data_IF_387953519821
#
_entry.id   IF_387953519821
#
_cell.length_a   1.000
_cell.length_b   1.000
_cell.length_c   1.000
_cell.angle_alpha   90.00
_cell.angle_beta   90.00
_cell.angle_gamma   90.00
#
_symmetry.space_group_name_H-M   'P 1'
#
loop_
_entity.id
_entity.type
_entity.pdbx_description
1 polymer ?
#
# COMPACT_ATOMS: atom_id res chain seq x y z
N UNK A 1 -18.74 51.33 48.76
CA UNK A 1 -17.52 51.86 49.05
C UNK A 1 -17.21 50.99 47.04
N UNK A 2 -16.89 51.74 46.14
CA UNK A 2 -16.52 51.66 44.86
C UNK A 2 -14.68 52.22 44.68
N UNK A 3 -13.71 51.38 44.09
CA UNK A 3 -13.59 51.66 42.64
C UNK A 3 -13.61 50.27 41.49
N UNK A 4 -14.02 50.30 40.45
CA UNK A 4 -13.36 51.54 39.29
C UNK A 4 -11.86 51.13 39.06
N UNK A 5 -11.82 50.76 38.00
CA UNK A 5 -11.93 50.78 36.77
C UNK A 5 -10.40 49.68 36.39
N UNK A 6 -10.61 49.12 34.85
CA UNK A 6 -11.45 50.05 33.24
C UNK A 6 -11.25 49.18 32.26
N UNK A 7 -12.34 48.61 31.32
CA UNK A 7 -12.36 48.36 30.27
C UNK A 7 -10.72 48.53 29.42
N UNK A 8 -9.85 48.05 28.46
CA UNK A 8 -9.37 48.38 27.28
C UNK A 8 -9.33 47.03 26.43
N UNK A 9 -10.15 47.83 25.05
CA UNK A 9 -9.98 46.53 23.95
C UNK A 9 -8.56 46.52 23.24
N UNK A 10 -8.24 46.19 22.70
CA UNK A 10 -7.37 46.29 21.59
C UNK A 10 -6.78 44.89 21.60
N UNK A 11 -6.65 43.82 20.34
CA UNK A 11 -6.48 44.20 19.13
C UNK A 11 -7.26 42.54 18.18
N UNK A 12 -8.13 43.20 17.11
CA UNK A 12 -8.42 42.13 15.96
C UNK A 12 -7.30 41.77 15.53
N UNK A 13 -6.39 40.52 16.08
CA UNK A 13 -5.13 39.92 15.62
C UNK A 13 -5.99 38.42 14.66
N UNK A 14 -5.60 38.52 13.31
CA UNK A 14 -5.95 37.30 12.53
C UNK A 14 -5.51 35.71 13.46
N UNK A 15 -6.11 35.23 13.97
CA UNK A 15 -5.96 33.67 14.05
C UNK A 15 -5.46 33.06 12.73
N UNK A 16 -4.15 33.11 11.84
CA UNK A 16 -3.62 32.40 10.99
C UNK A 16 -3.95 31.00 11.32
N UNK A 17 -5.07 30.66 10.53
CA UNK A 17 -5.29 29.44 9.49
C UNK A 17 -3.34 28.49 9.51
N UNK A 18 -2.95 27.68 10.54
CA UNK A 18 -1.77 27.30 9.77
C UNK A 18 -2.64 25.74 9.38
N UNK A 19 -2.46 25.94 8.47
CA UNK A 19 -2.69 24.98 6.87
C UNK A 19 -1.43 24.13 7.56
N UNK A 20 -1.13 22.86 8.30
CA UNK A 20 -0.83 22.09 8.68
C UNK A 20 -0.39 21.26 7.23
N UNK A 21 0.22 21.86 6.88
CA UNK A 21 1.13 21.27 5.49
C UNK A 21 1.37 19.81 5.53
N UNK A 22 0.31 18.38 5.38
CA UNK A 22 0.33 17.13 5.45
C UNK A 22 1.49 16.76 4.38
N UNK A 23 3.00 17.39 4.38
CA UNK A 23 4.18 16.99 4.06
C UNK A 23 3.97 15.85 4.41
N UNK A 24 3.78 15.10 3.28
CA UNK A 24 3.42 13.25 3.31
C UNK A 24 4.60 12.85 4.48
N UNK A 25 4.47 12.53 5.76
CA UNK A 25 5.43 11.39 6.15
C UNK A 25 6.40 10.67 5.98
N UNK A 26 7.75 10.37 6.11
CA UNK A 26 8.05 9.47 5.80
C UNK A 26 7.30 8.26 6.57
N UNK A 27 7.59 6.92 5.80
CA UNK A 27 7.26 5.72 6.84
C UNK A 27 8.37 5.75 8.29
N UNK A 28 7.54 6.40 9.30
CA UNK A 28 8.57 6.01 10.33
C UNK A 28 9.18 4.98 10.61
N UNK A 29 9.99 4.44 9.99
CA UNK A 29 10.76 3.07 10.81
C UNK A 29 10.52 3.39 12.27
N UNK A 30 9.84 2.23 12.70
CA UNK A 30 9.88 2.49 14.61
C UNK A 30 11.30 2.24 14.85
N UNK A 31 12.28 2.29 15.75
CA UNK A 31 13.45 3.04 16.10
C UNK A 31 14.07 0.78 15.81
N UNK A 32 14.29 1.60 15.15
CA UNK A 32 15.18 -0.13 14.01
C UNK A 32 16.58 0.24 15.02
N UNK A 33 17.19 -1.21 15.72
CA UNK A 33 18.45 -1.42 15.94
C UNK A 33 18.86 -1.12 14.46
N UNK A 34 20.37 -0.45 14.26
CA UNK A 34 21.00 -0.11 13.36
C UNK A 34 21.80 -1.24 12.98
N UNK A 35 20.87 -1.82 11.56
CA UNK A 35 21.44 -2.93 11.03
C UNK A 35 22.47 -3.13 10.67
N UNK A 36 23.37 -4.14 11.42
CA UNK A 36 24.51 -4.53 11.14
C UNK A 36 24.62 -5.06 9.97
N UNK A 37 25.68 -4.78 8.80
CA UNK A 37 26.39 -4.86 7.68
C UNK A 37 25.77 -5.98 7.56
N UNK A 38 25.23 -6.71 6.37
CA UNK A 38 24.91 -7.99 5.99
C UNK A 38 26.31 -8.61 5.11
N UNK A 39 27.40 -8.13 5.76
CA UNK A 39 28.92 -8.80 4.84
C UNK A 39 29.19 -10.31 4.96
N UNK A 40 30.13 -10.72 3.90
CA UNK A 40 29.79 -11.84 3.69
C UNK A 40 28.58 -12.44 2.59
N UNK A 41 27.69 -12.13 2.85
CA UNK A 41 26.53 -12.42 2.07
C UNK A 41 27.05 -12.52 0.26
N UNK A 42 26.19 -13.81 -0.61
CA UNK A 42 25.99 -13.21 -2.04
C UNK A 42 24.93 -12.64 -2.35
N UNK A 43 24.90 -11.63 -2.74
CA UNK A 43 23.81 -10.57 -2.98
C UNK A 43 23.30 -11.21 -4.60
N UNK A 44 21.94 -11.39 -4.86
CA UNK A 44 21.35 -11.70 -6.10
C UNK A 44 19.76 -10.68 -5.96
N UNK A 45 19.65 -10.15 -7.33
CA UNK A 45 18.75 -9.33 -7.21
C UNK A 45 17.28 -9.74 -8.99
N UNK A 46 16.68 -9.91 -8.07
CA UNK A 46 15.03 -10.36 -9.09
C UNK A 46 14.41 -9.60 -9.48
N UNK A 47 14.24 -8.94 -10.45
CA UNK A 47 12.88 -8.45 -10.55
C UNK A 47 11.62 -9.16 -11.12
N UNK A 48 10.74 -8.85 -9.96
CA UNK A 48 9.21 -10.16 -10.29
C UNK A 48 8.53 -9.06 -11.13
N UNK A 49 7.33 -9.65 -11.39
CA UNK A 49 6.13 -8.38 -12.00
C UNK A 49 5.77 -7.43 -11.62
N UNK A 50 5.45 -6.60 -11.94
CA UNK A 50 4.39 -5.17 -11.52
C UNK A 50 5.74 -4.45 -10.72
N UNK A 51 6.69 -4.59 -11.62
CA UNK A 51 7.40 -3.50 -10.48
C UNK A 51 8.49 -3.98 -8.95
N UNK A 52 7.93 -5.01 -8.47
CA UNK A 52 8.18 -6.30 -7.77
C UNK A 52 9.73 -6.73 -7.62
N UNK A 53 10.79 -6.07 -7.01
CA UNK A 53 11.98 -6.57 -6.55
C UNK A 53 12.29 -7.65 -4.98
N UNK A 54 13.00 -8.32 -5.35
CA UNK A 54 13.28 -9.79 -4.72
C UNK A 54 14.94 -9.66 -4.74
N UNK A 55 15.56 -9.26 -3.41
CA UNK A 55 16.66 -9.22 -3.22
C UNK A 55 17.06 -10.39 -1.97
N UNK A 56 17.97 -11.30 -2.54
CA UNK A 56 18.52 -12.35 -1.43
C UNK A 56 19.65 -12.09 -0.97
N UNK A 57 20.10 -12.49 0.06
CA UNK A 57 21.32 -12.61 0.84
C UNK A 57 21.56 -14.25 1.20
N UNK A 58 22.59 -14.81 0.41
CA UNK A 58 22.96 -15.82 0.94
C UNK A 58 24.10 -16.06 1.52
N UNK A 59 24.07 -16.79 2.64
CA UNK A 59 25.69 -17.07 3.53
C UNK A 59 26.11 -18.71 3.40
N UNK A 60 27.28 -18.52 3.50
CA UNK A 60 27.83 -19.67 4.01
C UNK A 60 27.54 -20.00 5.42
N UNK A 61 27.97 -21.61 5.68
CA UNK A 61 27.44 -21.97 6.93
C UNK A 61 28.28 -21.65 8.02
N UNK A 62 28.31 -21.25 9.22
CA UNK A 62 28.79 -20.20 10.24
C UNK A 62 28.42 -18.84 9.95
N UNK A 63 28.45 -18.43 9.16
CA UNK A 63 28.05 -17.11 8.57
C UNK A 63 27.31 -15.55 8.86
N UNK A 64 26.23 -16.69 7.85
CA UNK A 64 24.96 -15.87 8.40
C UNK A 64 24.33 -15.79 10.22
N UNK A 65 24.68 -16.53 10.40
CA UNK A 65 24.17 -16.90 11.82
C UNK A 65 25.66 -18.27 12.11
N UNK A 66 25.45 -18.82 14.22
CA UNK A 66 26.22 -19.82 14.66
C UNK A 66 25.60 -21.23 14.14
N UNK A 67 24.84 -21.60 12.51
CA UNK A 67 24.28 -22.77 12.78
C UNK A 67 25.71 -23.19 11.37
N UNK A 68 25.45 -24.86 11.29
CA UNK A 68 26.14 -25.66 10.39
C UNK A 68 25.68 -25.40 8.99
N UNK A 69 24.70 -24.89 9.08
CA UNK A 69 23.78 -24.75 7.49
C UNK A 69 23.65 -23.14 7.10
N UNK A 70 24.04 -23.57 5.34
CA UNK A 70 23.80 -22.41 4.70
C UNK A 70 22.71 -21.32 5.66
N UNK A 71 22.60 -20.50 5.33
CA UNK A 71 21.45 -19.21 5.54
C UNK A 71 21.22 -18.54 4.39
N UNK A 72 20.44 -18.05 4.46
CA UNK A 72 19.62 -17.12 3.31
C UNK A 72 18.71 -15.64 4.38
N UNK A 73 18.63 -14.82 4.16
CA UNK A 73 17.81 -13.42 4.46
C UNK A 73 17.35 -12.89 2.95
N UNK A 74 16.42 -12.65 2.92
CA UNK A 74 15.24 -12.17 1.86
C UNK A 74 14.70 -10.93 2.32
N UNK A 75 14.68 -9.87 0.97
CA UNK A 75 13.88 -8.37 0.94
C UNK A 75 13.01 -9.00 -0.21
N UNK A 76 12.01 -8.21 0.15
CA UNK A 76 11.04 -7.90 -1.24
C UNK A 76 10.49 -6.45 -0.88
N UNK A 77 10.58 -5.79 -1.83
CA UNK A 77 10.10 -4.13 -2.04
C UNK A 77 9.67 -4.36 -3.19
N UNK A 78 8.04 -3.68 -3.24
CA UNK A 78 6.68 -3.53 -3.58
C UNK A 78 5.86 -2.53 -4.09
N UNK A 79 5.52 -1.96 -4.97
CA UNK A 79 4.59 -1.02 -4.58
C UNK A 79 2.99 -0.95 -4.12
N UNK A 80 2.66 -0.23 -3.17
CA UNK A 80 1.50 -1.10 -2.36
C UNK A 80 0.25 -1.12 -3.42
N UNK A 81 0.25 0.06 -4.56
CA UNK A 81 -0.85 -0.26 -5.68
C UNK A 81 -1.08 -1.67 -6.69
N UNK A 82 0.01 -2.02 -6.61
CA UNK A 82 0.10 -3.25 -7.75
C UNK A 82 0.27 -4.57 -6.28
N UNK A 83 -0.06 -4.77 -5.01
CA UNK A 83 0.20 -5.30 -4.29
C UNK A 83 -0.85 -5.54 -3.44
N UNK A 84 -1.05 -6.71 -2.76
CA UNK A 84 -2.25 -7.38 -2.30
C UNK A 84 -1.47 -7.63 -0.88
N UNK A 85 -1.81 -7.86 0.05
CA UNK A 85 -1.05 -8.69 1.32
C UNK A 85 -2.27 -9.58 1.84
N UNK A 86 -1.63 -10.79 2.22
CA UNK A 86 -2.77 -11.68 2.32
C UNK A 86 -1.75 -12.79 3.47
N UNK A 87 -2.86 -12.46 4.60
CA UNK A 87 -2.08 -12.91 5.78
C UNK A 87 -2.58 -14.56 5.48
N UNK A 88 -1.47 -15.51 6.15
CA UNK A 88 -2.24 -17.19 5.95
C UNK A 88 -1.31 -17.29 6.98
N UNK A 89 -2.08 -18.55 7.70
CA UNK A 89 -1.60 -19.24 9.07
C UNK A 89 -2.11 -20.89 8.47
N UNK A 90 -1.03 -21.56 9.29
CA UNK A 90 -1.35 -23.48 9.41
C UNK A 90 -2.68 -23.06 10.68
N UNK A 91 -3.39 -24.44 10.42
CA UNK A 91 -4.56 -24.86 11.36
C UNK A 91 -3.84 -24.66 13.02
N UNK A 92 -4.60 -25.01 13.78
CA UNK A 92 -4.39 -24.70 14.77
C UNK A 92 -4.20 -26.29 15.71
N UNK A 93 -3.20 -26.05 16.27
CA UNK A 93 -2.39 -27.00 17.05
C UNK A 93 -1.49 -28.13 15.74
N UNK A 94 -0.90 -27.22 14.63
CA UNK A 94 -0.70 -27.83 13.49
C UNK A 94 0.19 -26.81 13.22
N UNK A 95 1.48 -27.36 12.19
CA UNK A 95 2.19 -26.51 11.37
C UNK A 95 1.99 -26.53 10.03
N UNK A 96 2.73 -25.93 8.96
CA UNK A 96 2.69 -26.05 7.73
C UNK A 96 3.78 -25.43 6.88
N UNK A 97 4.05 -25.70 5.99
CA UNK A 97 5.63 -25.29 5.35
C UNK A 97 5.12 -23.82 4.47
N UNK A 98 5.77 -23.16 4.77
CA UNK A 98 5.95 -21.55 3.89
C UNK A 98 5.35 -21.63 2.57
N UNK A 99 6.19 -22.76 1.68
CA UNK A 99 5.90 -22.92 0.36
C UNK A 99 4.22 -23.67 -0.27
N UNK A 100 3.54 -24.18 0.99
CA UNK A 100 2.39 -24.95 1.01
C UNK A 100 1.44 -23.64 1.63
N UNK A 101 1.70 -23.12 2.02
CA UNK A 101 1.04 -21.33 2.56
C UNK A 101 0.67 -20.62 1.39
N UNK A 102 2.21 -20.44 0.54
CA UNK A 102 2.48 -19.49 -0.47
C UNK A 102 1.55 -19.85 -1.40
N UNK A 103 1.80 -21.44 -1.93
CA UNK A 103 0.77 -21.93 -3.18
C UNK A 103 -0.11 -21.84 -2.62
N UNK A 104 -0.91 -21.69 -1.56
CA UNK A 104 -2.57 -21.54 -1.17
C UNK A 104 -3.30 -20.49 -0.72
N UNK A 105 -2.59 -19.31 -1.69
CA UNK A 105 -3.21 -17.90 -2.02
C UNK A 105 -1.99 -17.42 -3.67
N UNK A 106 -1.79 -18.70 -3.99
CA UNK A 106 -0.76 -18.30 -5.08
C UNK A 106 0.18 -16.87 -4.80
N UNK A 107 0.66 -17.22 -3.82
CA UNK A 107 1.87 -15.50 -3.65
C UNK A 107 3.45 -15.21 -4.12
N UNK A 108 3.10 -14.37 -5.00
CA UNK A 108 4.47 -14.00 -5.48
C UNK A 108 5.62 -14.33 -4.75
N UNK A 109 5.54 -13.81 -3.23
CA UNK A 109 6.30 -14.21 -2.01
C UNK A 109 5.88 -14.00 -0.90
N UNK A 110 6.51 -15.12 0.19
CA UNK A 110 5.94 -15.28 1.32
C UNK A 110 7.22 -15.13 2.29
N UNK A 111 6.65 -14.49 3.57
CA UNK A 111 7.57 -13.95 4.46
C UNK A 111 7.00 -14.98 5.88
N UNK A 112 7.90 -15.27 6.23
CA UNK A 112 7.42 -15.79 8.00
C UNK A 112 6.46 -14.76 8.93
N UNK A 113 6.04 -14.70 9.62
CA UNK A 113 4.94 -14.12 10.56
C UNK A 113 5.42 -13.96 11.92
N UNK A 114 4.24 -14.70 12.65
CA UNK A 114 5.17 -14.53 14.22
C UNK A 114 6.02 -16.11 14.42
N UNK A 115 6.37 -15.70 15.70
CA UNK A 115 7.01 -16.68 16.58
C UNK A 115 5.98 -18.10 16.62
N UNK A 116 6.50 -19.16 16.74
CA UNK A 116 5.02 -20.47 17.12
C UNK A 116 5.99 -21.46 18.16
N UNK A 117 5.83 -21.58 19.06
CA UNK A 117 6.19 -23.21 19.90
C UNK A 117 5.71 -24.36 19.34
N UNK A 118 7.00 -25.42 18.48
CA UNK A 118 7.11 -26.76 17.98
C UNK A 118 6.25 -26.95 19.29
N UNK A 119 6.23 -27.25 20.47
CA UNK A 119 5.78 -28.03 21.24
C UNK A 119 3.95 -28.27 20.78
N UNK A 120 3.14 -27.04 21.24
CA UNK A 120 1.61 -26.93 21.24
C UNK A 120 1.77 -26.30 19.96
N UNK A 121 2.38 -26.09 19.26
CA UNK A 121 1.76 -25.83 17.24
C UNK A 121 0.98 -24.48 17.21
N UNK A 122 1.54 -23.54 18.63
CA UNK A 122 0.35 -22.28 18.63
C UNK A 122 1.74 -21.18 18.73
N UNK A 123 0.85 -20.19 17.87
CA UNK A 123 1.74 -18.69 17.53
C UNK A 123 1.87 -18.19 18.90
N UNK A 124 2.78 -17.15 19.38
CA UNK A 124 3.18 -16.48 20.47
C UNK A 124 2.17 -15.34 20.78
N UNK A 125 2.00 -14.85 19.79
CA UNK A 125 0.61 -13.66 19.63
C UNK A 125 -0.75 -13.88 18.85
N UNK A 126 -1.71 -12.65 19.73
CA UNK A 126 -2.70 -12.89 18.35
C UNK A 126 -2.97 -12.88 17.69
N UNK A 127 -3.84 -13.73 16.93
CA UNK A 127 -4.63 -13.79 15.57
C UNK A 127 -5.87 -13.62 15.71
N UNK A 128 -6.14 -11.84 14.83
CA UNK A 128 -7.60 -11.77 14.57
C UNK A 128 -7.85 -11.50 12.71
N UNK A 129 -9.12 -11.72 12.38
CA UNK A 129 -9.31 -11.58 10.83
C UNK A 129 -11.14 -11.30 10.80
N UNK A 130 -10.97 -9.99 10.11
CA UNK A 130 -12.49 -9.54 9.85
C UNK A 130 -13.22 -9.15 10.75
N UNK A 131 -11.87 -8.36 12.04
CA UNK A 131 -12.54 -7.81 13.19
C UNK A 131 -13.12 -9.05 13.98
N UNK A 132 -12.90 -10.27 13.90
CA UNK A 132 -12.94 -11.47 14.41
C UNK A 132 -11.61 -11.89 15.09
N UNK A 133 -11.36 -11.87 16.51
CA UNK A 133 -10.46 -12.41 17.32
C UNK A 133 -10.37 -14.33 17.29
N UNK A 134 -9.68 -15.06 16.54
CA UNK A 134 -9.51 -16.25 16.47
C UNK A 134 -8.64 -16.85 17.21
N UNK A 135 -7.55 -16.18 17.61
CA UNK A 135 -6.82 -16.74 18.80
C UNK A 135 -5.86 -15.48 19.88
N UNK A 136 -5.65 -16.14 21.07
CA UNK A 136 -5.66 -14.74 21.94
C UNK A 136 -4.01 -15.43 22.68
N UNK A 137 -3.15 -15.56 22.95
CA UNK A 137 -2.38 -15.86 24.20
C UNK A 137 -3.34 -15.21 25.53
N UNK A 138 -2.71 -15.61 26.74
CA UNK A 138 -3.14 -15.05 27.98
C UNK A 138 -2.64 -13.39 28.44
N UNK A 139 -1.61 -12.82 27.40
CA UNK A 139 -0.48 -11.79 27.91
C UNK A 139 -1.27 -10.60 26.13
N UNK A 140 -0.96 -9.46 26.37
CA UNK A 140 -1.05 -8.54 25.35
C UNK A 140 -0.16 -8.77 24.56
N UNK A 141 -0.90 -9.09 23.15
CA UNK A 141 0.37 -9.88 22.32
C UNK A 141 0.53 -8.16 21.20
N UNK A 142 2.17 -7.91 20.58
CA UNK A 142 2.20 -7.66 19.92
C UNK A 142 2.19 -7.97 17.89
N UNK A 143 1.53 -6.81 17.64
CA UNK A 143 0.96 -7.58 16.34
C UNK A 143 1.15 -6.61 14.79
N UNK A 144 1.63 -7.19 14.17
CA UNK A 144 1.19 -6.53 12.72
C UNK A 144 -0.36 -6.86 12.32
N UNK A 145 -0.71 -5.35 11.66
CA UNK A 145 -2.40 -5.36 11.34
C UNK A 145 -1.87 -4.93 9.91
N UNK A 146 -3.26 -6.13 9.35
CA UNK A 146 -2.89 -5.21 7.83
C UNK A 146 -4.21 -4.64 7.85
N UNK A 147 -4.31 -3.24 7.06
CA UNK A 147 -5.90 -2.42 7.10
C UNK A 147 -5.58 -2.12 6.13
N UNK A 148 -7.32 -1.95 5.06
CA UNK A 148 -7.48 -1.30 3.92
C UNK A 148 -7.47 -0.10 4.26
N UNK A 149 -6.79 0.67 3.28
CA UNK A 149 -6.66 2.25 3.26
C UNK A 149 -6.90 2.86 2.29
N UNK A 150 -7.88 4.14 2.12
CA UNK A 150 -7.52 5.03 1.00
C UNK A 150 -6.81 5.00 -0.10
N UNK A 151 -6.72 4.90 -1.26
CA UNK A 151 -5.19 4.93 -2.06
C UNK A 151 -5.11 6.39 -2.35
N UNK A 152 -3.86 6.96 -2.18
CA UNK A 152 -3.90 8.92 -2.53
C UNK A 152 -3.26 8.67 -4.10
N UNK A 153 -4.14 9.94 -4.79
CA UNK A 153 -3.63 10.27 -5.80
C UNK A 153 -2.37 10.76 -5.83
N UNK A 154 -1.63 11.57 -4.83
CA UNK A 154 -0.19 11.24 -4.77
C UNK A 154 0.76 10.07 -5.34
N UNK A 155 0.36 8.81 -4.66
CA UNK A 155 0.88 7.85 -4.72
C UNK A 155 0.63 7.13 -6.08
N UNK A 156 -0.33 6.58 -6.27
CA UNK A 156 -1.21 6.39 -7.16
C UNK A 156 -2.94 5.48 -6.95
N UNK A 157 -3.52 5.62 -7.80
CA UNK A 157 -4.70 4.31 -7.79
C UNK A 157 -4.99 3.51 -8.84
N UNK A 158 -4.84 1.98 -8.19
CA UNK A 158 -4.76 0.74 -9.13
C UNK A 158 -6.72 0.59 -9.37
N UNK A 159 -7.24 1.61 -10.26
CA UNK A 159 -8.82 0.67 -10.51
C UNK A 159 -9.16 0.79 -11.88
N UNK A 160 -9.74 0.62 -12.58
CA UNK A 160 -10.17 0.88 -13.57
C UNK A 160 -11.39 1.59 -13.90
N UNK A 161 -11.39 2.60 -14.90
CA UNK A 161 -12.55 3.32 -15.33
C UNK A 161 -12.41 3.41 -16.59
N UNK A 162 -13.77 3.59 -17.19
CA UNK A 162 -14.38 3.52 -18.27
C UNK A 162 -14.58 5.30 -18.96
N UNK A 163 -13.71 6.11 -19.97
CA UNK A 163 -14.34 6.81 -20.46
C UNK A 163 -14.94 6.68 -22.03
N UNK A 164 -16.21 7.39 -21.88
CA UNK A 164 -16.78 7.76 -23.13
C UNK A 164 -15.66 8.97 -23.88
N UNK A 165 -15.77 8.81 -25.84
CA UNK A 165 -15.57 9.82 -26.17
C UNK A 165 -15.87 9.42 -27.90
N UNK A 166 -16.38 10.38 -28.70
CA UNK A 166 -16.57 10.11 -30.04
C UNK A 166 -17.20 8.42 -30.33
N UNK A 167 -18.14 8.21 -29.37
CA UNK A 167 -18.87 6.99 -29.55
C UNK A 167 -17.76 5.74 -29.12
N UNK A 168 -16.84 5.97 -28.53
CA UNK A 168 -15.70 4.83 -28.30
C UNK A 168 -15.40 4.67 -26.58
N UNK A 169 -15.43 3.72 -26.50
CA UNK A 169 -14.93 3.36 -24.69
C UNK A 169 -13.59 3.34 -24.85
N UNK A 170 -12.76 4.04 -23.81
CA UNK A 170 -11.34 4.02 -23.35
C UNK A 170 -11.11 3.40 -21.82
N UNK A 171 -10.66 2.50 -21.89
CA UNK A 171 -10.00 1.56 -20.54
C UNK A 171 -8.94 2.14 -20.08
N UNK A 172 -9.36 2.80 -18.71
CA UNK A 172 -8.53 3.73 -18.06
C UNK A 172 -7.62 2.96 -16.77
N UNK A 173 -6.80 2.81 -16.48
CA UNK A 173 -6.31 1.03 -15.72
C UNK A 173 -5.79 1.85 -14.41
N UNK A 174 -5.81 2.86 -14.12
CA UNK A 174 -5.72 3.79 -12.69
C UNK A 174 -5.24 4.91 -13.10
N UNK A 175 -4.68 6.01 -12.13
CA UNK A 175 -4.32 6.97 -11.80
C UNK A 175 -3.07 7.21 -11.17
N UNK A 176 -2.26 8.41 -11.37
CA UNK A 176 -0.68 8.80 -10.98
C UNK A 176 -0.35 7.53 -10.63
N UNK A 177 -0.25 6.46 -11.67
CA UNK A 177 0.68 5.27 -11.33
C UNK A 177 1.54 5.31 -12.11
N UNK A 178 2.61 4.84 -11.34
CA UNK A 178 4.35 4.86 -11.35
C UNK A 178 4.59 4.23 -12.25
N UNK A 179 4.05 2.99 -13.17
CA UNK A 179 4.31 2.27 -14.01
C UNK A 179 4.09 1.91 -15.21
N UNK A 180 3.89 2.30 -16.45
CA UNK A 180 2.94 2.12 -17.24
C UNK A 180 3.46 1.17 -18.43
N UNK A 181 3.07 0.08 -18.32
CA UNK A 181 3.46 -1.67 -19.18
C UNK A 181 2.45 -2.29 -20.12
N UNK A 182 2.78 -2.83 -20.86
CA UNK A 182 1.53 -3.96 -21.82
C UNK A 182 0.83 -2.68 -22.65
N UNK A 183 -0.23 -3.38 -23.08
CA UNK A 183 -1.39 -2.47 -23.54
C UNK A 183 -2.27 -1.59 -22.71
N UNK A 184 -1.79 -0.81 -21.92
CA UNK A 184 -2.93 0.11 -21.10
C UNK A 184 -2.77 1.75 -21.32
N UNK A 185 -3.79 2.50 -20.50
CA UNK A 185 -3.97 3.89 -20.27
C UNK A 185 -3.94 4.01 -19.43
N UNK A 186 -3.04 5.00 -18.62
CA UNK A 186 -2.83 5.22 -17.48
C UNK A 186 -3.23 6.79 -17.04
N UNK A 187 -4.30 7.73 -16.47
CA UNK A 187 -4.48 9.07 -16.25
C UNK A 187 -3.15 9.64 -15.47
N UNK A 188 -2.99 11.00 -15.43
CA UNK A 188 -1.69 11.36 -14.68
C UNK A 188 -2.30 12.74 -14.55
N UNK A 189 -2.33 13.64 -12.68
CA UNK A 189 -2.88 14.92 -12.72
C UNK A 189 -1.47 15.50 -12.36
N UNK A 190 -1.72 16.88 -11.68
CA UNK A 190 -1.17 17.92 -11.26
C UNK A 190 -0.88 17.36 -9.70
N UNK A 191 -1.69 16.30 -9.33
CA UNK A 191 -1.09 15.83 -7.76
C UNK A 191 -0.41 14.38 -7.77
N UNK A 192 0.28 14.07 -8.51
CA UNK A 192 1.25 12.96 -9.00
C UNK A 192 2.35 13.37 -8.37
N UNK A 193 3.04 12.56 -7.40
CA UNK A 193 4.41 13.03 -6.91
C UNK A 193 5.60 13.03 -7.39
N UNK A 194 5.73 12.64 -8.98
CA UNK A 194 6.90 12.92 -9.58
C UNK A 194 6.08 13.86 -11.08
N UNK A 195 7.60 14.55 -10.92
CA UNK A 195 7.23 15.64 -12.12
C UNK A 195 7.48 15.19 -13.48
N UNK A 196 8.09 13.85 -13.29
CA UNK A 196 8.25 13.46 -14.26
C UNK A 196 7.34 11.96 -14.68
N UNK A 197 6.57 11.95 -15.61
CA UNK A 197 5.45 11.01 -15.82
C UNK A 197 6.55 9.69 -16.81
N UNK A 198 5.63 8.45 -16.20
CA UNK A 198 6.65 7.51 -17.40
C UNK A 198 6.60 7.58 -18.84
N UNK A 199 7.59 7.37 -19.80
CA UNK A 199 7.53 7.36 -21.14
C UNK A 199 6.18 6.42 -21.71
N UNK A 200 5.71 6.93 -23.12
CA UNK A 200 4.32 6.77 -23.57
C UNK A 200 4.91 6.87 -24.72
N UNK A 201 3.52 5.35 -25.80
CA UNK A 201 3.49 5.84 -27.05
C UNK A 201 2.59 6.44 -27.64
N UNK A 202 1.74 7.33 -26.78
CA UNK A 202 0.86 8.45 -27.07
C UNK A 202 0.37 8.64 -25.71
N UNK A 203 -0.16 10.58 -26.21
CA UNK A 203 -0.80 10.82 -24.70
C UNK A 203 -1.47 11.75 -25.18
N UNK A 204 -2.77 12.10 -24.32
CA UNK A 204 -3.54 12.80 -24.46
C UNK A 204 -3.63 14.42 -23.40
N UNK A 205 -3.48 15.67 -23.67
CA UNK A 205 -3.88 16.54 -22.50
C UNK A 205 -5.70 16.89 -22.30
N UNK A 206 -6.48 16.69 -21.58
CA UNK A 206 -7.63 16.74 -21.46
C UNK A 206 -7.84 18.01 -20.34
N UNK A 207 -8.59 18.86 -20.73
CA UNK A 207 -9.01 19.92 -19.35
C UNK A 207 -10.65 20.33 -19.93
N UNK A 208 -10.97 20.26 -18.67
CA UNK A 208 -12.70 20.72 -18.13
C UNK A 208 -13.11 19.63 -19.68
N UNK A 209 -12.90 18.34 -19.33
CA UNK A 209 -13.33 17.38 -20.07
C UNK A 209 -13.62 17.26 -21.80
N UNK A 210 -12.33 18.43 -22.25
CA UNK A 210 -12.33 18.35 -23.67
C UNK A 210 -10.66 17.92 -23.90
N UNK A 211 -10.21 17.03 -24.95
CA UNK A 211 -9.02 16.81 -25.39
C UNK A 211 -8.72 18.22 -25.80
N UNK A 212 -7.30 18.67 -24.85
CA UNK A 212 -6.64 20.21 -25.52
C UNK A 212 -5.82 20.19 -26.58
N UNK A 213 -4.84 18.80 -26.23
CA UNK A 213 -3.51 18.34 -26.46
C UNK A 213 -3.54 17.01 -27.61
N UNK A 214 -2.82 16.56 -28.05
CA UNK A 214 -2.33 14.62 -28.73
C UNK A 214 -1.00 15.06 -29.03
N UNK A 215 -0.16 14.38 -27.94
CA UNK A 215 0.74 14.30 -28.12
C UNK A 215 1.15 12.86 -28.68
N UNK A 216 1.60 12.73 -30.40
CA UNK A 216 1.49 11.38 -31.16
C UNK A 216 2.67 10.70 -30.44
N UNK A 217 3.42 11.27 -29.76
CA UNK A 217 4.71 10.50 -29.31
C UNK A 217 4.95 10.38 -27.91
N UNK A 218 3.72 10.60 -27.09
CA UNK A 218 3.36 10.69 -25.59
C UNK A 218 4.53 12.25 -25.30
N UNK A 219 4.05 12.31 -23.94
CA UNK A 219 4.80 13.33 -22.87
C UNK A 219 5.29 13.10 -21.56
N UNK A 220 6.25 13.08 -21.30
CA UNK A 220 6.91 12.87 -19.59
C UNK A 220 6.00 13.82 -18.40
N UNK A 221 5.62 15.34 -19.26
CA UNK A 221 5.33 16.39 -18.43
C UNK A 221 4.17 16.15 -17.89
N UNK A 222 4.45 16.48 -16.27
CA UNK A 222 2.99 16.36 -15.76
C UNK A 222 2.20 17.57 -15.98
N UNK A 223 0.58 17.21 -15.88
CA UNK A 223 0.49 18.37 -16.48
C UNK A 223 -0.14 19.42 -15.49
N UNK A 224 -0.14 20.52 -15.15
CA UNK A 224 -0.65 21.34 -14.29
C UNK A 224 -2.07 21.86 -13.95
N UNK A 225 -2.93 21.64 -14.92
CA UNK A 225 -4.58 21.41 -14.67
C UNK A 225 -5.12 20.05 -16.06
N UNK A 226 -6.41 19.77 -14.97
CA UNK A 226 -7.46 18.69 -15.98
C UNK A 226 -6.09 17.54 -15.99
N UNK A 227 -6.02 16.37 -17.38
CA UNK A 227 -5.58 14.89 -16.74
C UNK A 227 -4.81 15.10 -18.00
N UNK A 228 -3.65 14.12 -18.31
CA UNK A 228 -2.70 13.43 -19.06
C UNK A 228 -2.88 12.60 -19.32
N UNK A 229 -3.67 11.41 -20.12
CA UNK A 229 -3.85 10.31 -20.34
C UNK A 229 -2.70 9.67 -21.47
N UNK A 230 -1.69 8.98 -20.61
CA UNK A 230 -0.79 8.13 -20.89
C UNK A 230 -0.86 6.77 -21.64
N UNK A 231 -0.21 6.11 -23.00
CA UNK A 231 -1.26 4.99 -23.13
C UNK A 231 0.68 4.60 -23.87
N UNK A 232 0.50 3.09 -23.86
CA UNK A 232 1.64 1.86 -24.79
C UNK A 232 1.14 0.99 -25.53
N UNK A 233 1.39 0.48 -25.98
CA UNK A 233 1.10 -1.15 -26.56
C UNK A 233 -0.37 -0.39 -27.91
N UNK A 234 -1.13 -1.34 -28.24
CA UNK A 234 -2.26 -1.09 -28.78
C UNK A 234 -3.22 0.09 -28.40
N UNK A 235 -3.60 0.35 -26.76
CA UNK A 235 -3.86 1.40 -26.70
C UNK A 235 -3.59 2.76 -26.98
N UNK A 236 -2.29 2.54 -27.33
CA UNK A 236 -2.12 4.25 -27.86
C UNK A 236 -2.90 4.39 -29.06
N UNK A 237 -2.50 3.41 -30.19
CA UNK A 237 -3.22 3.89 -31.48
C UNK A 237 -4.67 4.39 -31.21
N UNK A 238 -5.13 3.99 -29.93
CA UNK A 238 -6.69 4.36 -29.77
C UNK A 238 -6.61 5.62 -29.54
N UNK A 239 -5.48 6.46 -28.81
CA UNK A 239 -5.45 8.23 -28.06
C UNK A 239 -4.94 8.75 -29.54
N UNK A 240 -4.42 7.83 -30.18
CA UNK A 240 -3.64 9.13 -31.62
C UNK A 240 -4.80 9.66 -32.67
N UNK A 241 -6.26 8.72 -32.37
CA UNK A 241 -7.22 9.07 -33.19
C UNK A 241 -8.30 9.91 -32.73
N UNK A 242 -7.78 10.52 -31.64
CA UNK A 242 -8.92 11.53 -30.78
C UNK A 242 -8.34 12.71 -31.36
N UNK A 243 -9.19 13.46 -31.63
CA UNK A 243 -8.95 14.75 -32.05
C UNK A 243 -9.14 16.06 -31.43
N UNK A 244 -8.27 16.83 -30.81
CA UNK A 244 -8.66 18.29 -30.33
C UNK A 244 -10.17 18.73 -30.60
N UNK A 245 -10.61 19.22 -29.07
CA UNK A 245 -12.06 19.74 -28.88
C UNK A 245 -12.62 18.35 -28.62
N UNK A 246 -12.34 17.09 -28.83
CA UNK A 246 -13.71 16.03 -28.42
C UNK A 246 -13.70 15.88 -26.81
N UNK A 247 -15.09 15.64 -27.06
CA UNK A 247 -15.30 15.34 -25.36
C UNK A 247 -14.49 14.04 -24.99
N UNK A 248 -13.91 14.13 -23.71
CA UNK A 248 -13.41 13.16 -22.92
C UNK A 248 -13.36 12.98 -21.30
N UNK A 249 -14.85 12.81 -20.84
CA UNK A 249 -15.46 12.94 -19.63
C UNK A 249 -14.62 11.78 -18.62
N UNK A 250 -13.93 12.11 -17.91
CA UNK A 250 -13.30 11.17 -16.97
C UNK A 250 -13.57 11.37 -15.63
N UNK A 251 -14.00 11.05 -14.47
CA UNK A 251 -13.86 11.37 -13.20
C UNK A 251 -12.81 10.30 -12.84
N UNK A 252 -12.15 10.41 -11.67
CA UNK A 252 -11.24 9.67 -11.40
C UNK A 252 -11.37 8.76 -10.02
N UNK A 253 -10.78 7.08 -9.96
CA UNK A 253 -11.50 6.34 -9.71
C UNK A 253 -11.35 6.63 -8.18
N UNK A 254 -11.78 6.08 -7.27
CA UNK A 254 -11.31 5.65 -5.80
C UNK A 254 -10.54 4.34 -5.76
N UNK A 255 -9.52 4.05 -4.90
CA UNK A 255 -9.42 2.60 -4.81
C UNK A 255 -8.64 2.85 -3.49
N UNK A 256 -8.33 1.28 -2.84
CA UNK A 256 -7.84 0.96 -1.36
C UNK A 256 -6.50 0.42 -1.62
N UNK A 257 -5.42 0.37 -1.25
CA UNK A 257 -4.57 -0.32 -0.58
C UNK A 257 -4.53 -1.09 0.77
N UNK A 258 -3.80 -2.11 0.55
CA UNK A 258 -2.93 -2.48 2.38
C UNK A 258 -1.79 -1.88 2.61
N UNK A 259 -2.13 -1.58 4.28
CA UNK A 259 -1.24 -0.62 4.66
C UNK A 259 -1.12 -1.42 6.18
N UNK A 260 0.57 -1.60 6.26
CA UNK A 260 0.61 -2.16 7.34
C UNK A 260 0.78 -1.50 8.52
N UNK A 261 0.37 -2.13 9.84
CA UNK A 261 0.31 -0.84 11.18
C UNK A 261 0.96 -2.14 12.18
N UNK A 262 1.74 -1.06 13.13
CA UNK A 262 2.05 -1.79 14.51
C UNK A 262 1.34 -1.49 15.40
N UNK A 263 0.77 -2.63 16.33
CA UNK A 263 -0.29 -2.34 17.42
C UNK A 263 0.12 -3.52 18.15
N UNK A 264 -1.35 -3.13 19.21
CA UNK A 264 -1.34 -4.12 20.14
C UNK A 264 -2.62 -4.78 20.21
N UNK A 265 -2.79 -6.09 20.44
CA UNK A 265 -4.12 -7.01 20.83
C UNK A 265 -3.82 -6.94 22.49
N UNK A 266 -4.95 -6.75 23.12
CA UNK A 266 -4.97 -7.41 24.75
C UNK A 266 -6.45 -8.29 24.24
N UNK A 267 -7.00 -9.00 24.47
CA UNK A 267 -7.89 -9.97 25.03
C UNK A 267 -8.91 -9.97 26.17
N UNK A 268 -10.26 -9.64 25.69
CA UNK A 268 -10.90 -9.48 27.15
C UNK A 268 -12.32 -10.08 26.88
N UNK A 269 -13.07 -11.23 27.33
CA UNK A 269 -14.48 -11.59 27.31
C UNK A 269 -14.81 -12.67 28.01
N UNK A 270 -16.03 -13.00 28.32
CA UNK A 270 -16.15 -14.37 29.34
C UNK A 270 -16.83 -15.27 28.27
N UNK A 271 -16.70 -16.26 29.45
CA UNK A 271 -17.33 -17.75 28.62
C UNK A 271 -18.43 -18.33 29.44
N UNK A 272 -19.92 -18.37 28.73
CA UNK A 272 -20.58 -18.28 29.47
C UNK A 272 -21.34 -19.88 29.06
N UNK A 273 -22.65 -20.22 29.38
CA UNK A 273 -23.43 -21.86 29.40
C UNK A 273 -24.25 -21.34 28.57
N UNK A 274 -25.10 -21.82 28.12
CA UNK A 274 -25.94 -22.02 27.20
C UNK A 274 -27.63 -21.05 28.18
N UNK A 275 -27.24 -21.49 29.36
CA UNK A 275 -27.90 -20.19 30.24
C UNK A 275 -27.81 -18.82 30.64
N UNK A 276 -26.55 -18.56 29.93
CA UNK A 276 -25.90 -17.26 30.24
C UNK A 276 -25.36 -16.98 31.23
N UNK A 277 -24.52 -17.99 32.39
CA UNK A 277 -23.83 -18.19 33.19
C UNK A 277 -22.56 -17.93 32.86
N UNK A 278 -21.72 -17.20 33.35
CA UNK A 278 -20.58 -17.12 33.34
C UNK A 278 -19.53 -17.85 33.58
N UNK A 279 -19.21 -18.84 33.42
CA UNK A 279 -17.96 -20.09 33.44
C UNK A 279 -16.75 -19.26 33.72
N UNK A 280 -16.46 -18.56 32.79
CA UNK A 280 -14.64 -17.60 33.36
C UNK A 280 -15.17 -16.54 32.55
N UNK A 281 -13.63 -15.80 32.80
CA UNK A 281 -13.71 -14.44 32.15
C UNK A 281 -12.29 -14.70 31.91
N UNK A 282 -12.21 -13.66 30.50
CA UNK A 282 -10.88 -13.63 30.26
C UNK A 282 -10.15 -12.33 30.08
N UNK A 283 -9.32 -12.10 30.75
CA UNK A 283 -8.28 -10.74 31.15
C UNK A 283 -7.21 -10.58 30.81
N UNK A 284 -6.54 -9.76 29.76
CA UNK A 284 -4.88 -9.97 29.53
C UNK A 284 -4.57 -8.52 29.92
#
# INVERSE_FOLDING_TARGET
MTPKTTLKAIASGLASVLVVLSLGLPANAASCEATRPLSRATVTNDSLEQGVSLTRYSFQAGEGNSSPYESRFTVTKSNLNYTTLTPTTAPYLRDQSQLSLAQGVSALVHVNGDFFDFSSRMPYSAIARGSQLTYSPQVRSKVIGIRSVTASSKTGVLKSSIVKSSGKNFTIYGLNLPVLTGSKTIAYSSAFASSVLPAAAASILVVSGKVKTVYQRGTTIRPSSGYVFSAVGSAATNLKKLKVGATFSYRPPVGRIPQLSRDYLTSSGTITNSAGTVLASISA
#
